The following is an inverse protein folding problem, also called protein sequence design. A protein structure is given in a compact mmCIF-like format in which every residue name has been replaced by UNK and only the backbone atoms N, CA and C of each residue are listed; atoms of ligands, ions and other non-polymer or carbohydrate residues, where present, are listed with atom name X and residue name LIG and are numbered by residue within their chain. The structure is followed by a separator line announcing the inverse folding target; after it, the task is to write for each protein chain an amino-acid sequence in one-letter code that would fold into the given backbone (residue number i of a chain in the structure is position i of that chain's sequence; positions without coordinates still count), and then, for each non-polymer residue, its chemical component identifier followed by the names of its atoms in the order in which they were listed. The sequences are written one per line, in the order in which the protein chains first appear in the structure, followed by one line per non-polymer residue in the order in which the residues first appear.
data_IF_936965910932
#
_entry.id   IF_936965910932
#
_cell.length_a   1.000
_cell.length_b   1.000
_cell.length_c   1.000
_cell.angle_alpha   90.00
_cell.angle_beta   90.00
_cell.angle_gamma   90.00
#
_symmetry.space_group_name_H-M   'P 1'
#
loop_
_entity.id
_entity.type
_entity.pdbx_description
1 polymer ?
#
# COMPACT_ATOMS: atom_id res chain seq x y z
N UNK A 1 0.30 -15.67 7.78
CA UNK A 1 1.64 -14.32 8.24
C UNK A 1 1.17 -13.51 7.37
N UNK A 2 0.94 -11.77 8.11
CA UNK A 2 0.87 -10.77 7.49
C UNK A 2 2.40 -10.17 6.88
N UNK A 3 2.20 -9.87 5.13
CA UNK A 3 2.82 -9.63 4.20
C UNK A 3 3.24 -8.27 4.69
N UNK A 4 4.52 -7.86 4.68
CA UNK A 4 4.91 -6.30 5.57
C UNK A 4 5.60 -5.58 4.23
N UNK A 5 5.34 -4.29 3.96
CA UNK A 5 5.52 -4.09 2.63
C UNK A 5 6.28 -2.37 3.38
N UNK A 6 7.53 -2.56 3.58
CA UNK A 6 8.39 -0.66 3.54
C UNK A 6 8.95 0.00 3.03
N UNK A 7 8.10 0.73 2.72
CA UNK A 7 8.20 1.77 1.44
C UNK A 7 9.39 2.90 1.96
N UNK A 8 10.01 2.57 3.03
CA UNK A 8 11.18 3.44 3.81
C UNK A 8 12.40 3.75 2.37
N UNK A 9 12.94 4.70 1.77
CA UNK A 9 13.62 4.77 0.83
C UNK A 9 13.64 3.99 -0.13
N UNK A 10 12.58 3.28 -0.89
CA UNK A 10 12.40 2.84 -1.60
C UNK A 10 11.74 4.06 -3.18
N UNK A 11 12.15 4.10 -3.93
CA UNK A 11 11.94 4.90 -4.98
C UNK A 11 10.69 4.93 -5.60
N UNK A 12 10.03 6.52 -5.98
CA UNK A 12 8.56 6.53 -6.06
C UNK A 12 8.04 6.03 -7.13
N UNK A 13 9.45 5.50 -8.44
CA UNK A 13 8.72 5.07 -9.20
C UNK A 13 8.71 3.52 -9.15
N UNK A 14 9.08 3.22 -8.21
CA UNK A 14 8.91 1.25 -7.84
C UNK A 14 7.75 0.88 -6.92
N UNK A 15 6.82 2.23 -6.51
CA UNK A 15 5.90 2.06 -5.74
C UNK A 15 4.77 1.51 -5.91
N UNK A 16 4.02 2.17 -6.90
CA UNK A 16 3.11 1.59 -7.83
C UNK A 16 3.08 -0.15 -8.08
N UNK A 17 4.33 -0.61 -8.47
CA UNK A 17 5.05 -1.80 -8.88
C UNK A 17 4.73 -3.26 -7.64
N UNK A 18 5.33 -2.11 -7.15
CA UNK A 18 5.73 -3.26 -5.41
C UNK A 18 4.50 -2.96 -4.83
N UNK A 19 3.23 -2.25 -4.40
CA UNK A 19 2.22 -2.12 -3.61
C UNK A 19 1.19 -3.36 -5.00
N UNK A 20 0.71 -2.75 -5.92
CA UNK A 20 -0.01 -3.86 -6.95
C UNK A 20 0.58 -5.27 -6.82
N UNK A 21 1.90 -5.75 -6.83
CA UNK A 21 2.09 -6.85 -6.45
C UNK A 21 1.76 -7.51 -5.03
N UNK A 22 1.71 -6.68 -4.08
CA UNK A 22 1.37 -6.97 -2.81
C UNK A 22 -0.01 -7.18 -2.83
N UNK A 23 -1.00 -6.29 -3.36
CA UNK A 23 -2.16 -6.05 -2.66
C UNK A 23 -3.46 -7.08 -3.38
N UNK A 24 -2.68 -7.12 -4.94
CA UNK A 24 -3.14 -8.64 -5.62
C UNK A 24 -3.24 -10.02 -4.44
N UNK A 25 -1.88 -10.09 -4.10
CA UNK A 25 -1.96 -11.63 -3.35
C UNK A 25 -3.11 -11.70 -2.63
N UNK A 26 -3.97 -12.51 -2.21
CA UNK A 26 -4.92 -13.32 -1.69
C UNK A 26 -4.23 -13.32 -0.23
N UNK A 27 -3.53 -12.27 0.50
CA UNK A 27 -3.09 -12.86 2.13
C UNK A 27 -3.45 -11.25 2.95
N UNK A 28 -3.14 -11.07 3.91
CA UNK A 28 -2.93 -9.94 5.19
C UNK A 28 -1.54 -9.51 4.45
N UNK A 29 -2.03 -8.49 4.50
CA UNK A 29 -0.50 -7.26 4.06
C UNK A 29 -0.98 -5.92 4.64
N UNK A 30 0.63 -5.32 5.13
CA UNK A 30 0.14 -4.35 6.00
C UNK A 30 1.67 -3.00 4.68
N UNK A 31 1.47 -2.10 4.79
CA UNK A 31 1.91 -0.91 4.29
C UNK A 31 2.72 0.15 4.67
N UNK A 32 3.88 0.54 5.05
CA UNK A 32 4.46 1.39 5.72
C UNK A 32 4.86 2.23 4.66
N UNK A 33 4.48 3.73 4.77
CA UNK A 33 4.93 4.57 3.63
C UNK A 33 6.34 5.97 4.41
N UNK A 34 6.88 5.47 5.43
CA UNK A 34 7.41 6.42 5.93
C UNK A 34 6.50 7.92 6.19
N UNK A 35 8.00 8.92 6.28
CA UNK A 35 6.98 10.24 6.91
C UNK A 35 7.38 10.68 5.76
N UNK A 36 6.86 10.32 4.24
CA UNK A 36 6.87 11.10 2.97
C UNK A 36 5.61 11.76 3.10
N UNK A 37 4.88 12.74 2.61
CA UNK A 37 3.09 13.01 2.04
C UNK A 37 2.83 11.98 0.23
N UNK A 38 4.56 12.72 0.02
CA UNK A 38 4.23 12.05 -1.59
C UNK A 38 4.08 10.60 -1.45
N UNK A 39 4.86 9.66 -0.92
CA UNK A 39 4.84 8.39 -0.56
C UNK A 39 2.96 8.06 -0.16
N UNK A 40 2.95 8.51 0.73
CA UNK A 40 1.50 8.29 1.04
C UNK A 40 0.44 8.48 -0.30
N UNK A 41 0.76 9.34 -0.73
CA UNK A 41 -0.06 10.09 -1.85
C UNK A 41 0.06 9.07 -2.71
N UNK A 42 0.83 8.30 -3.20
CA UNK A 42 0.84 6.95 -4.44
C UNK A 42 0.45 6.16 -4.13
N UNK A 43 0.67 5.54 -2.76
CA UNK A 43 0.05 4.73 -2.20
C UNK A 43 -1.71 4.76 -2.17
N UNK A 44 -2.18 5.86 -1.26
CA UNK A 44 -3.78 5.78 -1.43
C UNK A 44 -4.28 5.37 -2.71
N UNK A 45 -3.46 6.30 -3.83
CA UNK A 45 -3.96 6.45 -5.13
C UNK A 45 -4.24 4.67 -5.48
N UNK A 46 -3.29 4.26 -5.52
CA UNK A 46 -3.27 2.91 -5.82
C UNK A 46 -4.10 2.00 -5.12
N UNK A 47 -4.49 1.98 -3.62
CA UNK A 47 -5.19 1.59 -3.23
C UNK A 47 -6.53 1.87 -3.38
N UNK A 48 -6.85 2.73 -3.97
CA UNK A 48 -8.58 3.25 -4.40
C UNK A 48 -8.88 2.77 -5.94
N UNK A 49 -7.40 2.44 -6.48
CA UNK A 49 -7.87 1.96 -7.89
C UNK A 49 -7.87 0.55 -7.70
N UNK A 50 -7.19 -0.17 -6.79
CA UNK A 50 -7.29 -1.34 -6.53
C UNK A 50 -8.63 -1.75 -6.10
N UNK A 51 -9.28 -1.23 -4.96
CA UNK A 51 -10.81 -1.24 -4.65
C UNK A 51 -11.97 -1.20 -5.70
N UNK A 52 -11.81 -0.15 -6.82
CA UNK A 52 -12.29 0.25 -7.66
C UNK A 52 -12.10 -0.62 -8.49
N UNK A 53 -11.12 -1.75 -9.33
CA UNK A 53 -10.70 -2.28 -10.14
C UNK A 53 -10.77 -3.76 -9.73
N UNK A 54 -10.43 -3.91 -8.30
CA UNK A 54 -10.43 -5.86 -7.93
C UNK A 54 -11.02 -5.96 -6.38
N UNK A 55 -12.11 -4.56 -6.51
CA UNK A 55 -12.89 -5.09 -4.76
C UNK A 55 -11.43 -5.09 -3.74
N UNK A 56 -10.29 -4.38 -3.43
CA UNK A 56 -9.25 -5.01 -2.73
C UNK A 56 -9.84 -4.27 -1.30
N UNK A 57 -10.03 -4.73 -0.11
CA UNK A 57 -10.76 -3.62 0.68
C UNK A 57 -9.19 -3.08 1.62
N UNK A 58 -9.38 -2.26 2.12
CA UNK A 58 -8.27 -1.72 3.20
C UNK A 58 -8.39 -0.44 3.56
N UNK A 59 -7.88 -0.46 4.75
CA UNK A 59 -7.83 0.66 5.73
C UNK A 59 -6.97 1.58 5.86
N UNK A 60 -6.47 2.82 6.70
CA UNK A 60 -5.65 3.86 6.97
C UNK A 60 -4.95 3.14 8.98
N UNK A 61 -4.16 2.40 9.03
CA UNK A 61 -4.07 2.32 10.27
C UNK A 61 -3.45 3.14 10.93
N UNK A 62 -2.81 3.86 10.35
CA UNK A 62 -2.07 4.86 11.03
C UNK A 62 -1.71 6.01 9.80
N UNK A 63 -1.05 7.13 10.20
CA UNK A 63 -1.13 8.11 9.41
C UNK A 63 0.07 7.89 8.58
N UNK A 64 0.65 7.07 8.43
CA UNK A 64 1.17 6.59 7.40
C UNK A 64 1.33 4.81 6.84
N UNK A 65 0.07 4.11 7.56
CA UNK A 65 0.29 2.91 7.51
C UNK A 65 -0.67 2.87 7.02
N UNK A 66 -0.89 1.52 5.72
CA UNK A 66 -2.10 1.18 5.38
C UNK A 66 -2.43 -0.36 5.44
N UNK A 67 -3.54 -1.00 6.05
CA UNK A 67 -3.71 -2.23 5.79
C UNK A 67 -4.91 -3.08 5.64
N UNK A 68 -4.83 -4.27 4.98
CA UNK A 68 -6.47 -4.96 4.39
C UNK A 68 -6.96 -5.71 6.06
N UNK A 69 -6.35 -6.20 6.95
CA UNK A 69 -6.87 -6.50 7.97
C UNK A 69 -6.46 -5.97 9.40
#
# INVERSE_FOLDING_TARGET
MAKRLDLHGVRHDDVERLVENLILLNDEWKIICGNSDKMIQIVRDKLYWALENHGVKWYRNSHNTFRNK
#
